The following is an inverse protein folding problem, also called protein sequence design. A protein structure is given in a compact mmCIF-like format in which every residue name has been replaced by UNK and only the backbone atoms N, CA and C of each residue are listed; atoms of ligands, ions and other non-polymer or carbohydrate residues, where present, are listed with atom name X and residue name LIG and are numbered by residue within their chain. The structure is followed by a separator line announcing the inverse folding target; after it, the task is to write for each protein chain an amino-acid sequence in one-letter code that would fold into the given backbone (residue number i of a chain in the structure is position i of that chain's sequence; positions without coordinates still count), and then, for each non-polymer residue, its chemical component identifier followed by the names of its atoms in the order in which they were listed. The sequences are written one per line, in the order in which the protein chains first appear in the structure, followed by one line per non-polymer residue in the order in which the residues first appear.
data_IF_672320079961
#
_entry.id   IF_672320079961
#
_cell.length_a   1.000
_cell.length_b   1.000
_cell.length_c   1.000
_cell.angle_alpha   90.00
_cell.angle_beta   90.00
_cell.angle_gamma   90.00
#
_symmetry.space_group_name_H-M   'P 1'
#
loop_
_entity.id
_entity.type
_entity.pdbx_description
1 polymer ?
#
# COMPACT_ATOMS: atom_id res chain seq x y z
N UNK A 1 -3.92 1.04 -33.69
CA UNK A 1 -3.56 0.54 -34.08
C UNK A 1 -2.24 0.86 -33.21
N UNK A 2 -1.83 0.31 -31.66
CA UNK A 2 -1.34 1.28 -30.90
C UNK A 2 0.25 0.31 -30.83
N UNK A 3 1.13 0.97 -31.79
CA UNK A 3 2.60 0.36 -31.42
C UNK A 3 3.48 0.15 -30.16
N UNK A 4 3.33 -1.28 -29.98
CA UNK A 4 4.02 -1.36 -28.91
C UNK A 4 6.05 -1.47 -29.14
N UNK A 5 6.27 -0.30 -27.86
CA UNK A 5 7.40 -0.75 -28.19
C UNK A 5 8.17 -1.97 -27.44
N UNK A 6 8.88 -2.71 -27.94
CA UNK A 6 9.30 -3.92 -27.91
C UNK A 6 10.68 -3.62 -27.05
N UNK A 7 11.40 -3.82 -26.12
CA UNK A 7 12.46 -3.76 -25.14
C UNK A 7 13.35 -4.60 -26.74
N UNK A 8 14.50 -3.76 -26.42
CA UNK A 8 15.54 -4.82 -27.21
C UNK A 8 16.49 -5.47 -26.30
N UNK A 9 17.03 -6.81 -27.10
CA UNK A 9 17.61 -8.02 -26.17
C UNK A 9 18.84 -7.58 -25.33
N UNK A 10 19.23 -6.56 -25.28
CA UNK A 10 20.14 -6.33 -23.96
C UNK A 10 20.22 -5.92 -22.59
N UNK A 11 18.43 -6.10 -22.61
CA UNK A 11 18.31 -5.82 -20.73
C UNK A 11 17.50 -7.09 -20.20
N UNK A 12 17.91 -8.35 -20.86
CA UNK A 12 17.39 -9.65 -20.08
C UNK A 12 18.37 -9.86 -19.30
N UNK A 13 19.46 -8.97 -18.46
CA UNK A 13 19.80 -9.58 -16.87
C UNK A 13 19.69 -8.70 -16.15
N UNK A 14 18.74 -9.54 -15.35
CA UNK A 14 18.18 -9.18 -14.08
C UNK A 14 16.82 -9.46 -13.64
N UNK A 15 16.16 -9.63 -14.33
CA UNK A 15 14.51 -10.25 -13.90
C UNK A 15 14.37 -11.71 -13.70
N UNK A 16 14.37 -12.04 -12.01
CA UNK A 16 14.25 -12.71 -11.31
C UNK A 16 14.82 -12.12 -9.89
N UNK A 17 13.95 -11.40 -9.18
CA UNK A 17 13.92 -11.21 -8.15
C UNK A 17 11.99 -11.36 -7.76
N UNK A 18 12.00 -13.07 -7.42
CA UNK A 18 10.79 -13.32 -6.96
C UNK A 18 10.12 -12.60 -5.42
N UNK A 19 9.05 -11.87 -5.56
CA UNK A 19 9.16 -11.09 -4.09
C UNK A 19 8.48 -11.90 -3.06
N UNK A 20 9.73 -12.57 -3.01
CA UNK A 20 9.98 -12.82 -1.24
C UNK A 20 9.37 -11.65 -0.26
N UNK A 21 8.67 -12.00 0.87
CA UNK A 21 8.13 -11.62 1.84
C UNK A 21 9.64 -11.61 2.86
N UNK A 22 9.97 -10.42 3.57
CA UNK A 22 10.67 -9.98 4.44
C UNK A 22 10.95 -11.16 5.17
N UNK A 23 12.80 -11.77 5.44
CA UNK A 23 12.76 -12.86 6.01
C UNK A 23 13.04 -12.03 7.63
N UNK A 24 12.85 -12.89 8.37
CA UNK A 24 12.55 -12.85 10.09
C UNK A 24 13.74 -12.01 10.25
N UNK A 25 15.18 -12.45 10.03
CA UNK A 25 16.97 -12.34 10.44
C UNK A 25 16.46 -10.22 9.82
N UNK A 26 15.83 -9.84 9.03
CA UNK A 26 16.11 -8.31 8.28
C UNK A 26 14.93 -7.71 9.39
N UNK A 27 13.62 -8.28 9.56
CA UNK A 27 12.90 -7.36 10.40
C UNK A 27 12.90 -7.48 12.16
N UNK A 28 13.81 -8.39 12.44
CA UNK A 28 14.67 -7.74 14.08
C UNK A 28 15.39 -7.16 14.19
N UNK A 29 16.32 -6.73 12.56
CA UNK A 29 17.62 -6.32 12.73
C UNK A 29 16.93 -4.49 12.99
N UNK A 30 16.07 -3.89 12.30
CA UNK A 30 15.24 -2.47 11.83
C UNK A 30 16.54 -2.20 10.89
N UNK A 31 16.94 -2.81 10.03
CA UNK A 31 18.38 -2.69 9.18
C UNK A 31 17.57 -1.57 8.10
N UNK A 32 16.42 -1.57 7.51
CA UNK A 32 15.90 -1.00 6.88
C UNK A 32 15.78 0.94 7.45
N UNK A 33 16.46 0.92 8.56
CA UNK A 33 16.62 2.23 8.68
C UNK A 33 17.63 2.66 9.26
N UNK A 34 19.01 1.89 8.56
CA UNK A 34 20.44 2.18 8.86
C UNK A 34 20.94 2.97 7.15
N UNK A 35 22.28 3.44 7.54
CA UNK A 35 22.80 3.23 6.27
C UNK A 35 23.06 2.33 5.38
N UNK A 36 23.81 1.18 5.89
CA UNK A 36 23.48 0.00 5.12
C UNK A 36 22.62 -1.08 4.51
N UNK A 37 20.91 -0.25 5.16
CA UNK A 37 19.81 -0.74 4.52
C UNK A 37 19.38 -1.61 3.62
N UNK A 38 20.19 -1.53 2.27
CA UNK A 38 20.06 -2.30 1.26
C UNK A 38 21.32 -3.73 0.73
N UNK A 39 21.94 -3.89 2.34
CA UNK A 39 22.36 -4.88 2.72
C UNK A 39 21.87 -5.71 3.75
N UNK A 40 21.52 -5.38 4.30
CA UNK A 40 20.96 -5.66 5.82
C UNK A 40 19.36 -5.81 5.79
N UNK A 41 18.78 -5.19 4.89
CA UNK A 41 17.52 -5.73 5.19
C UNK A 41 16.97 -5.29 3.68
N UNK A 42 17.13 -5.86 2.31
CA UNK A 42 17.11 -5.72 0.91
C UNK A 42 15.56 -5.99 0.54
N UNK A 43 15.19 -6.89 1.35
CA UNK A 43 13.42 -7.24 1.02
C UNK A 43 12.71 -6.37 1.49
N UNK A 44 13.18 -5.93 3.34
CA UNK A 44 12.23 -4.54 3.55
C UNK A 44 11.76 -3.63 2.99
N UNK A 45 13.35 -3.11 2.67
CA UNK A 45 13.87 -1.84 1.47
C UNK A 45 13.49 -1.94 0.25
N UNK A 46 12.88 -3.13 -0.61
CA UNK A 46 11.77 -3.66 -1.25
C UNK A 46 10.55 -3.19 -1.23
N UNK A 47 10.21 -3.75 -0.05
CA UNK A 47 8.42 -3.64 0.26
C UNK A 47 8.23 -2.33 0.37
N UNK A 48 9.01 -1.80 0.65
CA UNK A 48 8.75 -0.17 1.44
C UNK A 48 9.08 0.88 -0.20
N UNK A 49 9.92 0.48 -0.78
CA UNK A 49 9.97 0.90 -2.10
C UNK A 49 8.57 0.62 -3.02
N UNK A 50 8.23 -0.41 -3.01
CA UNK A 50 7.02 -0.73 -3.78
C UNK A 50 5.96 -0.41 -3.19
N UNK A 51 5.24 0.03 -2.00
CA UNK A 51 4.66 0.67 -1.47
C UNK A 51 4.89 2.33 -1.71
N UNK A 52 5.56 2.91 -1.53
CA UNK A 52 5.67 4.00 -2.02
C UNK A 52 5.68 4.26 -3.83
N UNK A 53 5.71 3.40 -4.75
CA UNK A 53 5.71 3.43 -6.14
C UNK A 53 4.35 3.44 -6.33
N UNK A 54 3.48 2.41 -5.21
CA UNK A 54 2.22 2.38 -5.98
C UNK A 54 1.53 3.39 -5.47
N UNK A 55 1.66 4.11 -4.22
CA UNK A 55 1.15 5.07 -3.64
C UNK A 55 0.94 6.53 -4.99
N UNK A 56 2.68 6.88 -5.39
CA UNK A 56 2.98 7.75 -5.72
C UNK A 56 1.93 7.56 -7.48
N UNK A 57 2.20 5.97 -7.74
CA UNK A 57 1.13 5.83 -9.33
C UNK A 57 0.03 6.41 -9.05
N UNK A 58 -0.77 5.84 -7.96
CA UNK A 58 -1.93 6.66 -7.71
C UNK A 58 -2.61 8.03 -7.88
N UNK A 59 -1.70 8.71 -6.98
CA UNK A 59 -1.86 9.81 -7.09
C UNK A 59 -1.28 10.56 -8.72
N UNK A 60 -0.66 10.10 -9.05
CA UNK A 60 0.06 10.10 -10.34
C UNK A 60 -1.22 10.31 -11.41
N UNK A 61 -1.89 9.09 -11.47
CA UNK A 61 -2.83 8.99 -12.77
C UNK A 61 -4.45 9.48 -12.11
N UNK A 62 -4.27 9.82 -10.79
CA UNK A 62 -5.62 10.69 -10.47
C UNK A 62 -5.28 12.53 -11.10
N UNK A 63 -4.06 12.68 -10.55
CA UNK A 63 -3.73 13.95 -11.43
C UNK A 63 -3.43 14.19 -12.48
N UNK A 64 -3.20 13.31 -12.98
CA UNK A 64 -2.80 13.62 -14.70
C UNK A 64 -4.09 13.20 -15.79
N UNK A 65 -5.64 12.80 -15.10
CA UNK A 65 -6.70 12.45 -15.79
C UNK A 65 -7.30 13.65 -16.32
N UNK A 66 -7.46 13.84 -17.69
CA UNK A 66 -8.12 14.64 -18.22
C UNK A 66 -9.16 15.57 -18.14
N UNK A 67 -10.23 15.00 -17.46
CA UNK A 67 -10.92 15.67 -17.54
C UNK A 67 -11.71 15.75 -15.79
N UNK A 68 -12.76 16.24 -15.30
CA UNK A 68 -13.11 15.78 -13.93
C UNK A 68 -13.72 14.74 -13.82
N UNK A 69 -14.86 14.42 -14.84
CA UNK A 69 -15.20 13.17 -14.87
C UNK A 69 -14.21 12.01 -15.20
N UNK A 70 -13.46 11.84 -15.88
CA UNK A 70 -12.05 10.71 -16.37
C UNK A 70 -11.54 10.71 -14.86
N UNK A 71 -11.29 12.22 -14.15
CA UNK A 71 -10.87 11.73 -12.52
C UNK A 71 -11.73 11.46 -11.68
N UNK A 72 -12.82 11.17 -11.62
CA UNK A 72 -13.65 10.59 -10.31
C UNK A 72 -13.54 9.53 -10.71
N UNK A 73 -13.90 8.72 -12.32
CA UNK A 73 -13.83 7.79 -12.48
C UNK A 73 -12.32 6.89 -12.07
N UNK A 74 -11.49 7.31 -12.36
CA UNK A 74 -9.86 6.49 -11.67
C UNK A 74 -9.63 6.73 -9.95
N UNK A 75 -10.36 7.89 -9.62
CA UNK A 75 -10.64 7.89 -8.45
C UNK A 75 -11.61 6.58 -8.08
N UNK A 76 -12.54 6.46 -8.18
CA UNK A 76 -13.50 5.18 -7.95
C UNK A 76 -12.56 3.96 -8.34
N UNK A 77 -11.89 4.24 -9.22
CA UNK A 77 -11.46 2.51 -10.21
C UNK A 77 -10.84 2.10 -8.60
N UNK A 78 -9.52 3.37 -8.08
CA UNK A 78 -8.47 2.75 -7.08
C UNK A 78 -9.50 2.20 -5.77
N UNK A 79 -10.43 3.10 -5.51
CA UNK A 79 -11.28 2.47 -4.06
C UNK A 79 -11.71 1.26 -4.19
N UNK A 80 -12.14 1.02 -5.83
CA UNK A 80 -13.04 -0.36 -5.94
C UNK A 80 -11.72 -1.22 -5.82
N UNK A 81 -10.15 -1.00 -6.79
CA UNK A 81 -9.25 -1.95 -6.62
C UNK A 81 -9.07 -2.35 -4.72
N UNK A 82 -8.51 -1.12 -3.97
CA UNK A 82 -8.13 -1.23 -2.54
C UNK A 82 -9.11 -2.12 -1.85
N UNK A 83 -10.67 -1.86 -2.27
CA UNK A 83 -11.55 -3.20 -1.73
C UNK A 83 -11.02 -4.63 -2.17
N UNK A 84 -10.82 -4.33 -3.34
CA UNK A 84 -10.50 -6.09 -3.55
C UNK A 84 -9.61 -6.69 -2.99
N UNK A 85 -8.20 -5.71 -3.08
CA UNK A 85 -7.08 -5.88 -2.13
C UNK A 85 -7.27 -6.31 -0.53
N UNK A 86 -8.64 -5.47 -0.17
CA UNK A 86 -8.69 -5.93 0.96
C UNK A 86 -9.50 -7.33 1.00
N UNK A 87 -9.98 -7.50 0.03
CA UNK A 87 -10.96 -9.16 0.26
C UNK A 87 -10.05 -10.44 0.35
N UNK A 88 -8.97 -9.58 -0.02
CA UNK A 88 -7.76 -10.63 -0.91
C UNK A 88 -6.48 -10.71 0.56
N UNK A 89 -6.89 -10.25 1.31
CA UNK A 89 -6.17 -10.04 2.69
C UNK A 89 -4.26 -9.34 2.05
N UNK A 90 -4.55 -8.79 1.26
CA UNK A 90 -3.42 -8.18 0.81
C UNK A 90 -3.27 -6.09 1.24
N UNK A 91 -3.37 -6.40 3.11
CA UNK A 91 -3.09 -5.27 3.66
C UNK A 91 -2.20 -4.46 3.80
N UNK A 92 -0.79 -4.49 3.32
CA UNK A 92 -0.08 -3.32 2.82
C UNK A 92 -0.39 -2.87 1.56
N UNK A 93 -0.73 -3.72 0.18
CA UNK A 93 -1.41 -2.84 -0.98
C UNK A 93 -2.74 -2.01 -0.27
N UNK A 94 -3.41 -2.23 0.54
CA UNK A 94 -4.73 -1.62 0.97
C UNK A 94 -4.45 -0.22 1.71
N UNK A 95 -3.10 -0.35 2.52
CA UNK A 95 -2.69 0.49 3.29
C UNK A 95 -1.88 1.86 2.38
N UNK A 96 -1.33 1.77 1.07
CA UNK A 96 -0.37 1.73 0.13
C UNK A 96 -1.62 3.45 -0.98
N UNK A 97 -2.67 2.21 -0.90
CA UNK A 97 -3.78 3.01 -1.81
C UNK A 97 -4.72 3.67 -1.35
N UNK A 98 -4.86 3.68 0.44
CA UNK A 98 -5.66 4.58 1.07
C UNK A 98 -5.01 5.70 1.60
N UNK A 99 -3.79 5.33 1.83
CA UNK A 99 -2.49 6.75 2.04
C UNK A 99 -2.36 7.56 1.22
N UNK A 100 -2.56 7.05 -0.08
CA UNK A 100 -2.20 7.65 -1.10
C UNK A 100 -3.82 8.94 -1.76
N UNK A 101 -4.68 8.04 -1.61
CA UNK A 101 -6.08 8.86 -1.61
C UNK A 101 -6.16 9.98 -0.46
N UNK A 102 -5.92 9.52 0.55
CA UNK A 102 -5.89 10.45 2.06
C UNK A 102 -4.62 11.78 2.16
N UNK A 103 -3.65 11.36 0.95
CA UNK A 103 -2.38 12.54 0.33
C UNK A 103 -2.94 13.84 0.17
N UNK A 104 -2.76 15.00 0.99
CA UNK A 104 -2.74 16.02 0.80
C UNK A 104 -3.12 16.29 -0.63
N UNK A 105 -2.73 16.15 -2.26
CA UNK A 105 -2.44 16.25 -3.31
C UNK A 105 -4.09 15.80 -3.71
N UNK A 106 -4.47 15.05 -3.01
CA UNK A 106 -5.78 13.80 -3.84
C UNK A 106 -6.93 14.39 -2.69
N UNK A 107 -6.97 14.58 -1.66
CA UNK A 107 -7.70 14.99 -0.12
C UNK A 107 -8.41 16.24 -0.51
N UNK A 108 -7.70 17.10 -1.00
CA UNK A 108 -8.11 18.30 -1.09
C UNK A 108 -9.10 18.88 -2.21
N UNK A 109 -9.31 17.68 -3.45
CA UNK A 109 -9.76 17.29 -5.00
C UNK A 109 -11.97 17.45 -4.57
N UNK A 110 -11.78 18.33 -3.78
CA UNK A 110 -13.36 18.62 -3.24
C UNK A 110 -14.74 18.24 -4.53
N UNK A 111 -14.17 18.86 -5.49
CA UNK A 111 -15.25 18.29 -6.68
C UNK A 111 -15.25 17.20 -7.02
N UNK A 112 -13.79 16.41 -7.40
CA UNK A 112 -13.66 15.09 -7.57
C UNK A 112 -14.47 13.94 -6.80
N UNK A 113 -14.03 14.54 -5.47
CA UNK A 113 -14.80 13.94 -4.58
C UNK A 113 -16.69 13.90 -4.46
N UNK A 114 -16.92 15.05 -4.50
CA UNK A 114 -18.35 15.01 -4.88
C UNK A 114 -19.08 14.13 -5.67
N UNK A 115 -18.10 13.64 -7.27
CA UNK A 115 -18.87 12.79 -8.02
C UNK A 115 -18.68 11.40 -7.48
N UNK A 116 -18.47 11.41 -6.94
CA UNK A 116 -18.08 9.87 -7.02
C UNK A 116 -19.69 9.05 -6.04
N UNK A 117 -19.67 7.77 -6.26
CA UNK A 117 -21.03 7.40 -6.07
C UNK A 117 -21.13 7.51 -4.58
N UNK A 118 -22.50 7.07 -4.23
CA UNK A 118 -22.70 7.17 -2.06
C UNK A 118 -22.06 5.67 -1.92
N UNK A 119 -21.85 4.26 -3.13
CA UNK A 119 -21.36 3.10 -2.90
C UNK A 119 -19.74 3.12 -2.51
N UNK A 120 -19.23 3.71 -3.39
CA UNK A 120 -18.01 4.26 -3.66
C UNK A 120 -17.53 5.23 -2.31
N UNK A 121 -18.17 6.39 -2.08
CA UNK A 121 -17.55 6.76 -0.71
C UNK A 121 -17.92 5.74 0.71
N UNK A 122 -18.87 5.37 0.53
CA UNK A 122 -19.00 4.17 1.85
C UNK A 122 -17.68 3.21 2.16
N UNK A 123 -17.16 2.59 0.18
CA UNK A 123 -16.32 1.96 0.71
C UNK A 123 -15.15 2.27 0.97
N UNK A 124 -14.87 3.93 0.59
CA UNK A 124 -13.02 4.39 1.18
C UNK A 124 -13.66 4.56 2.57
N UNK A 125 -14.78 5.82 3.13
CA UNK A 125 -14.85 5.16 4.38
C UNK A 125 -14.82 4.09 5.13
N UNK A 126 -15.17 2.87 4.84
CA UNK A 126 -15.02 1.75 5.76
C UNK A 126 -13.51 1.24 5.64
N UNK A 127 -12.89 1.10 4.63
CA UNK A 127 -11.59 1.03 3.86
C UNK A 127 -10.31 2.32 5.07
N UNK A 128 -10.91 3.20 5.10
CA UNK A 128 -10.20 4.25 5.86
C UNK A 128 -10.27 3.79 7.16
N UNK A 129 -11.52 3.63 7.50
CA UNK A 129 -12.06 3.11 9.00
C UNK A 129 -10.86 1.95 9.35
N UNK A 130 -11.06 0.95 8.74
CA UNK A 130 -10.13 -0.42 9.20
C UNK A 130 -8.80 -0.09 9.16
N UNK A 131 -8.35 0.58 8.46
CA UNK A 131 -6.98 1.27 8.11
C UNK A 131 -6.44 2.35 9.29
N UNK A 132 -7.06 2.55 9.88
CA UNK A 132 -7.15 3.84 10.81
C UNK A 132 -6.03 3.63 11.81
N UNK A 133 -4.98 4.31 12.01
CA UNK A 133 -3.53 4.97 13.00
C UNK A 133 -3.93 5.15 13.99
N UNK A 134 -5.46 5.18 14.60
CA UNK A 134 -6.20 5.27 16.24
C UNK A 134 -5.84 3.55 17.02
N UNK A 135 -4.96 4.04 18.31
CA UNK A 135 -5.29 2.84 19.02
C UNK A 135 -3.95 2.33 18.32
N UNK A 136 -3.01 2.42 17.85
CA UNK A 136 -1.47 2.06 17.66
C UNK A 136 -2.38 1.37 16.22
N UNK A 137 -2.94 1.46 15.74
CA UNK A 137 -4.12 0.41 14.44
C UNK A 137 -4.36 -0.78 14.87
N UNK A 138 -5.39 -0.33 15.90
CA UNK A 138 -5.96 -1.22 16.85
C UNK A 138 -6.67 -2.19 16.14
N UNK A 139 -7.15 -1.93 15.13
CA UNK A 139 -8.61 -2.43 14.47
C UNK A 139 -7.83 -3.23 13.16
N UNK A 140 -7.15 -2.47 12.70
CA UNK A 140 -5.85 -3.74 11.77
C UNK A 140 -5.68 -4.56 12.40
N UNK A 141 -4.84 -4.57 13.58
CA UNK A 141 -4.26 -6.10 14.15
C UNK A 141 -5.58 -6.87 14.66
N UNK A 142 -6.40 -6.17 15.14
CA UNK A 142 -8.01 -7.26 15.32
C UNK A 142 -8.33 -7.85 14.24
N UNK A 143 -8.79 -6.99 13.32
CA UNK A 143 -8.68 -7.43 11.98
C UNK A 143 -7.59 -8.61 11.59
N UNK A 144 -6.41 -8.49 11.32
CA UNK A 144 -5.42 -9.30 11.20
C UNK A 144 -5.72 -10.51 12.26
N UNK A 145 -5.67 -10.56 13.36
CA UNK A 145 -5.58 -11.69 14.02
C UNK A 145 -7.24 -12.33 14.00
N UNK A 146 -8.32 -11.79 13.74
CA UNK A 146 -9.41 -12.28 13.36
C UNK A 146 -9.55 -13.25 11.93
N UNK A 147 -8.55 -13.28 11.41
CA UNK A 147 -8.42 -13.86 10.03
C UNK A 147 -7.10 -15.22 10.23
N UNK A 148 -7.65 -16.11 11.26
CA UNK A 148 -6.46 -17.10 11.51
C UNK A 148 -6.52 -17.97 9.94
N UNK A 149 -5.79 -18.42 9.53
CA UNK A 149 -5.37 -19.53 8.77
C UNK A 149 -5.16 -18.65 7.07
N UNK A 150 -5.28 -17.65 7.08
CA UNK A 150 -5.63 -16.82 5.14
C UNK A 150 -4.23 -15.83 5.16
N UNK A 151 -3.30 -16.51 4.35
CA UNK A 151 -2.17 -15.95 3.32
C UNK A 151 -2.39 -14.05 3.42
N UNK A 152 -1.75 -13.84 4.59
CA UNK A 152 -1.94 -12.42 4.78
C UNK A 152 -0.69 -11.60 4.34
N UNK A 153 -1.01 -10.72 3.67
CA UNK A 153 0.54 -9.64 3.66
C UNK A 153 0.37 -8.09 4.41
N UNK A 154 0.72 -8.59 5.55
CA UNK A 154 0.69 -7.40 7.09
C UNK A 154 1.03 -6.04 6.07
N UNK A 155 0.49 -5.22 6.65
CA UNK A 155 1.66 -4.35 6.28
C UNK A 155 2.47 -3.73 7.57
N UNK A 156 3.65 -4.01 6.79
CA UNK A 156 4.88 -4.04 8.10
C UNK A 156 4.98 -2.84 8.78
N UNK A 157 4.40 -1.53 8.75
CA UNK A 157 4.85 -0.32 9.45
C UNK A 157 4.30 -0.28 10.79
N UNK A 158 2.76 -1.52 11.01
CA UNK A 158 2.56 -2.06 12.50
C UNK A 158 3.48 -2.98 13.08
N UNK A 159 4.39 -3.61 12.55
CA UNK A 159 5.30 -4.34 13.15
C UNK A 159 6.74 -3.14 13.40
N UNK A 160 7.20 -2.23 13.62
CA UNK A 160 8.12 -1.80 13.27
C UNK A 160 8.67 -0.51 14.53
N UNK A 161 7.67 -0.87 15.61
CA UNK A 161 8.66 -0.06 17.04
C UNK A 161 8.11 -0.56 18.21
N UNK A 162 6.54 -1.05 18.25
CA UNK A 162 6.15 -1.21 19.24
C UNK A 162 5.87 -2.77 19.95
N UNK A 163 5.84 -3.39 19.21
CA UNK A 163 5.78 -5.35 19.14
C UNK A 163 7.58 -5.47 19.91
N UNK A 164 8.87 -4.81 19.99
CA UNK A 164 9.75 -4.74 20.24
C UNK A 164 10.06 -4.57 21.71
N UNK A 165 9.33 -3.09 21.80
CA UNK A 165 9.32 -2.72 23.38
C UNK A 165 8.19 -3.03 24.09
N UNK A 166 7.24 -4.23 23.64
CA UNK A 166 6.44 -4.94 24.85
C UNK A 166 7.26 -6.17 25.30
N UNK A 167 7.80 -6.88 24.41
CA UNK A 167 8.30 -7.74 24.21
C UNK A 167 9.73 -8.21 25.33
N UNK A 168 10.31 -7.13 25.40
CA UNK A 168 11.35 -7.02 26.00
C UNK A 168 11.78 -6.07 27.03
N UNK A 169 10.15 -5.77 28.39
CA UNK A 169 10.17 -5.22 29.31
C UNK A 169 9.39 -6.24 30.17
N UNK A 170 9.33 -7.36 30.29
CA UNK A 170 9.49 -7.64 31.36
C UNK A 170 10.27 -8.90 31.65
#
# INVERSE_FOLDING_TARGET
MVHFFQPTASERGTEQSQSTEPGFGELSSCGWNKKEKHSSAPNAVAFTRRFNQVSFWVVREILHAQTLKIRAEVLSLYIRTAKKLCDMNNLHAVMAVVSALQSAPIFRLTKTWALLSRKDKATFERLEYLMSKEDNYKRLRDYISSQSMTSCIPYLGIFSFHSYLHTHKT
#
